data_IF_704349879784
#
_entry.id   IF_704349879784
#
_cell.length_a   1.000
_cell.length_b   1.000
_cell.length_c   1.000
_cell.angle_alpha   90.00
_cell.angle_beta   90.00
_cell.angle_gamma   90.00
#
_symmetry.space_group_name_H-M   'P 1'
#
loop_
_entity.id
_entity.type
_entity.pdbx_description
1 polymer ?
#
# COMPACT_ATOMS: atom_id res chain seq x y z
N UNK A 1 -27.64 36.42 -36.30
CA UNK A 1 -26.06 35.46 -35.86
C UNK A 1 -25.88 35.38 -34.40
N UNK A 2 -26.70 36.19 -33.75
CA UNK A 2 -26.67 36.34 -31.80
C UNK A 2 -26.68 35.02 -31.35
N UNK A 3 -27.68 34.57 -31.44
CA UNK A 3 -28.63 33.02 -31.10
C UNK A 3 -27.49 32.22 -31.50
N UNK A 4 -26.56 32.10 -32.26
CA UNK A 4 -25.54 30.96 -32.38
C UNK A 4 -24.18 31.49 -31.71
N UNK A 5 -24.03 32.08 -31.22
CA UNK A 5 -22.84 32.42 -30.65
C UNK A 5 -23.31 32.18 -28.61
N UNK A 6 -24.39 32.51 -28.42
CA UNK A 6 -24.90 32.11 -26.79
C UNK A 6 -25.14 30.38 -26.68
N UNK A 7 -26.19 29.90 -28.18
CA UNK A 7 -25.50 28.40 -27.72
C UNK A 7 -24.37 27.82 -28.06
N UNK A 8 -23.43 28.55 -28.46
CA UNK A 8 -21.79 27.40 -28.12
C UNK A 8 -20.91 28.46 -27.11
N UNK A 9 -21.61 29.63 -26.85
CA UNK A 9 -20.66 29.90 -25.09
C UNK A 9 -21.52 28.50 -23.76
N UNK A 10 -22.99 28.63 -23.89
CA UNK A 10 -23.81 27.60 -23.46
C UNK A 10 -22.67 26.23 -23.62
N UNK A 11 -22.37 25.64 -24.66
CA UNK A 11 -21.75 24.15 -25.15
C UNK A 11 -21.00 24.33 -24.71
N UNK A 12 -19.96 25.43 -24.22
CA UNK A 12 -18.49 25.81 -24.16
C UNK A 12 -18.71 25.56 -22.31
N UNK A 13 -19.26 26.61 -22.12
CA UNK A 13 -19.87 26.11 -20.51
C UNK A 13 -19.80 25.34 -19.94
N UNK A 14 -21.15 23.81 -19.94
CA UNK A 14 -21.14 22.54 -20.03
C UNK A 14 -20.50 21.84 -20.12
N UNK A 15 -19.52 22.39 -21.72
CA UNK A 15 -18.25 21.06 -21.60
C UNK A 15 -17.01 21.38 -20.55
N UNK A 16 -16.52 22.26 -19.88
CA UNK A 16 -16.30 22.99 -18.83
C UNK A 16 -16.02 22.79 -17.55
N UNK A 17 -17.55 22.84 -17.18
CA UNK A 17 -18.17 21.85 -16.09
C UNK A 17 -18.17 20.47 -16.25
N UNK A 18 -18.40 19.64 -16.66
CA UNK A 18 -18.01 18.24 -16.96
C UNK A 18 -16.39 17.74 -16.81
N UNK A 19 -15.40 18.78 -17.56
CA UNK A 19 -13.90 18.40 -16.99
C UNK A 19 -13.66 18.77 -15.28
N UNK A 20 -14.67 19.47 -14.66
CA UNK A 20 -13.85 19.72 -13.31
C UNK A 20 -14.53 18.48 -12.44
N UNK A 21 -15.49 17.89 -12.64
CA UNK A 21 -16.37 16.68 -12.05
C UNK A 21 -15.60 16.01 -11.96
N UNK A 22 -14.62 15.40 -12.45
CA UNK A 22 -13.15 14.32 -12.54
C UNK A 22 -12.32 14.29 -11.55
N UNK A 23 -12.40 15.62 -10.80
CA UNK A 23 -11.41 16.14 -9.95
C UNK A 23 -11.94 15.52 -7.97
N UNK A 24 -11.70 14.21 -7.83
CA UNK A 24 -11.63 13.89 -6.67
C UNK A 24 -11.84 12.68 -6.12
N UNK A 25 -11.43 11.08 -6.91
CA UNK A 25 -11.29 10.01 -6.07
C UNK A 25 -10.13 9.84 -4.96
N UNK A 26 -9.98 11.26 -4.19
CA UNK A 26 -9.55 10.76 -2.81
C UNK A 26 -9.98 10.11 -1.83
N UNK A 27 -10.01 8.95 -2.26
CA UNK A 27 -10.37 7.94 -1.01
C UNK A 27 -9.75 8.18 0.40
N UNK A 28 -10.33 9.13 0.91
CA UNK A 28 -10.37 9.77 2.58
C UNK A 28 -9.05 8.26 3.52
N UNK A 29 -8.64 7.95 3.41
CA UNK A 29 -7.62 6.95 4.52
C UNK A 29 -8.33 7.23 5.61
N UNK A 30 -8.75 5.97 6.24
CA UNK A 30 -8.89 5.99 7.76
C UNK A 30 -7.52 6.01 8.70
N UNK A 31 -8.19 6.92 9.51
CA UNK A 31 -6.69 6.76 10.99
C UNK A 31 -7.20 6.09 11.98
N UNK A 32 -6.63 5.25 12.11
CA UNK A 32 -6.85 4.27 12.94
C UNK A 32 -6.16 4.54 14.11
N UNK A 33 -6.37 4.06 15.63
CA UNK A 33 -5.93 4.40 17.12
C UNK A 33 -5.79 3.24 17.78
N UNK A 34 -6.25 2.05 17.55
CA UNK A 34 -6.15 1.27 18.16
C UNK A 34 -5.54 0.24 17.59
N UNK A 35 -4.95 -0.84 18.61
CA UNK A 35 -3.25 -1.44 18.22
C UNK A 35 -3.86 -2.54 17.29
N UNK A 36 -5.32 -3.29 17.85
CA UNK A 36 -5.56 -4.50 17.26
C UNK A 36 -6.34 -4.21 15.55
N UNK A 37 -6.84 -3.38 15.64
CA UNK A 37 -7.31 -2.74 14.10
C UNK A 37 -6.00 -2.16 13.33
N UNK A 38 -4.56 -1.22 13.93
CA UNK A 38 -3.64 -1.21 13.23
C UNK A 38 -3.08 -2.79 13.15
N UNK A 39 -3.18 -4.04 13.68
CA UNK A 39 -2.45 -5.03 13.64
C UNK A 39 -3.18 -5.42 12.56
N UNK A 40 -4.45 -5.72 12.12
CA UNK A 40 -5.59 -6.30 11.43
C UNK A 40 -4.99 -6.16 9.98
N UNK A 41 -5.24 -4.37 10.19
CA UNK A 41 -4.76 -3.66 8.42
C UNK A 41 -3.54 -3.77 7.97
N UNK A 42 -2.80 -4.31 9.52
CA UNK A 42 -1.20 -4.41 8.34
C UNK A 42 -1.23 -5.56 8.02
N UNK A 43 -1.87 -6.74 8.89
CA UNK A 43 -1.72 -8.16 8.20
C UNK A 43 -2.81 -8.60 6.75
N UNK A 44 -3.57 -7.45 6.37
CA UNK A 44 -4.32 -7.74 5.49
C UNK A 44 -3.85 -6.99 4.14
N UNK A 45 -3.05 -6.21 4.55
CA UNK A 45 -2.38 -5.27 3.33
C UNK A 45 -1.15 -6.08 3.02
N UNK A 46 -0.35 -6.57 4.02
CA UNK A 46 0.71 -7.24 3.87
C UNK A 46 0.44 -9.01 3.20
N UNK A 47 -0.62 -9.56 3.44
CA UNK A 47 -1.01 -10.54 2.64
C UNK A 47 -1.66 -9.90 1.26
N UNK A 48 -1.80 -9.14 0.85
CA UNK A 48 -2.06 -8.86 -0.44
C UNK A 48 -1.29 -8.35 -1.38
N UNK A 49 -0.17 -8.08 -0.28
CA UNK A 49 0.91 -7.21 -1.24
C UNK A 49 2.18 -8.32 -1.75
N UNK A 50 1.96 -9.64 -0.52
CA UNK A 50 3.17 -10.92 -1.08
C UNK A 50 1.96 -11.99 -2.50
N UNK A 51 0.64 -11.48 -2.37
CA UNK A 51 -0.39 -12.56 -3.56
C UNK A 51 -0.28 -11.20 -4.60
N UNK A 52 0.04 -10.58 -4.39
CA UNK A 52 0.30 -9.31 -5.86
C UNK A 52 1.04 -9.85 -6.92
N UNK A 53 0.24 -9.89 -8.65
CA UNK A 53 0.60 -10.26 -9.25
C UNK A 53 2.31 -10.23 -9.63
N UNK A 54 2.54 -8.81 -9.35
CA UNK A 54 3.76 -8.15 -9.26
C UNK A 54 4.88 -8.71 -8.85
N UNK A 55 4.41 -9.25 -7.39
CA UNK A 55 5.49 -9.29 -6.36
C UNK A 55 5.45 -10.71 -6.76
N UNK A 56 4.74 -11.46 -6.91
CA UNK A 56 4.69 -13.24 -7.30
C UNK A 56 5.65 -13.08 -8.94
N UNK A 57 5.18 -12.59 -9.60
CA UNK A 57 5.99 -12.50 -10.59
C UNK A 57 7.26 -12.29 -10.93
N UNK A 58 7.80 -11.13 -9.85
CA UNK A 58 9.31 -10.86 -9.70
C UNK A 58 10.08 -12.35 -8.65
N UNK A 59 8.85 -12.36 -7.92
CA UNK A 59 9.83 -13.66 -6.94
C UNK A 59 10.12 -14.94 -7.81
N UNK A 60 8.97 -15.07 -8.17
CA UNK A 60 8.99 -16.13 -8.96
C UNK A 60 10.50 -16.62 -10.24
N UNK A 61 10.43 -15.07 -10.60
CA UNK A 61 11.72 -15.07 -11.56
C UNK A 61 13.26 -15.07 -11.06
N UNK A 62 13.18 -14.19 -10.04
CA UNK A 62 14.22 -14.10 -9.24
C UNK A 62 14.45 -15.17 -8.24
N UNK A 63 13.79 -15.79 -7.53
CA UNK A 63 13.72 -16.76 -6.27
C UNK A 63 12.98 -17.70 -6.57
N UNK A 64 13.00 -18.44 -7.49
CA UNK A 64 12.01 -20.01 -7.63
C UNK A 64 11.82 -21.02 -6.91
N UNK A 65 13.12 -20.89 -6.35
CA UNK A 65 13.34 -22.05 -5.01
C UNK A 65 13.24 -21.62 -3.69
N UNK A 66 12.81 -20.45 -3.34
CA UNK A 66 11.95 -19.91 -1.98
C UNK A 66 10.93 -20.04 -2.07
N UNK A 67 10.61 -20.79 -0.50
CA UNK A 67 9.56 -21.14 0.13
C UNK A 67 9.82 -21.54 1.37
N UNK A 68 8.88 -21.07 1.92
CA UNK A 68 8.68 -21.13 3.84
C UNK A 68 8.01 -20.09 4.38
N UNK A 69 8.35 -19.28 5.60
CA UNK A 69 8.20 -18.28 6.48
C UNK A 69 8.69 -17.38 6.51
N UNK A 70 8.87 -16.15 7.37
CA UNK A 70 9.28 -15.16 7.79
C UNK A 70 8.84 -14.45 8.75
N UNK A 71 9.15 -14.67 10.36
CA UNK A 71 8.05 -13.78 11.12
C UNK A 71 9.06 -12.12 11.03
N UNK A 72 8.45 -11.18 10.98
CA UNK A 72 9.10 -9.85 11.02
C UNK A 72 8.60 -8.70 11.91
N UNK A 73 9.27 -8.10 12.64
CA UNK A 73 8.72 -7.12 13.30
C UNK A 73 8.76 -5.57 12.48
N UNK A 74 7.39 -5.45 11.94
CA UNK A 74 7.13 -4.11 11.22
C UNK A 74 6.93 -3.08 12.38
N UNK A 75 7.39 -1.90 12.22
CA UNK A 75 6.88 -0.92 12.60
C UNK A 75 6.36 0.53 11.61
N UNK A 76 4.91 0.52 11.96
CA UNK A 76 4.56 1.30 11.02
C UNK A 76 4.34 2.78 12.04
N UNK A 77 4.41 3.99 11.17
CA UNK A 77 4.69 5.14 11.37
C UNK A 77 3.34 6.22 11.08
N UNK A 78 3.02 7.63 11.28
CA UNK A 78 2.23 8.45 10.84
C UNK A 78 1.97 8.44 9.15
N UNK A 79 1.03 8.42 8.39
CA UNK A 79 0.50 8.54 6.91
C UNK A 79 0.66 6.93 6.76
N UNK A 80 0.55 6.34 7.38
CA UNK A 80 0.59 5.05 6.57
C UNK A 80 2.25 4.02 6.12
N UNK A 81 2.97 4.57 6.79
CA UNK A 81 4.64 4.42 6.18
C UNK A 81 5.12 3.73 7.27
N UNK A 82 5.88 2.68 6.79
CA UNK A 82 6.67 1.90 7.50
C UNK A 82 8.30 2.54 7.58
N UNK A 83 8.49 2.68 8.97
CA UNK A 83 9.98 2.97 9.34
C UNK A 83 11.06 1.78 9.28
N UNK A 84 10.25 0.79 10.03
CA UNK A 84 11.30 -0.62 9.92
C UNK A 84 11.13 -1.99 9.59
N UNK A 85 11.64 -2.59 9.19
CA UNK A 85 11.31 -4.32 8.96
C UNK A 85 12.70 -5.20 9.37
N UNK A 86 12.43 -5.69 10.66
CA UNK A 86 13.33 -6.40 11.17
C UNK A 86 12.95 -7.84 11.22
N UNK A 87 13.53 -8.54 10.86
CA UNK A 87 13.26 -10.57 10.74
C UNK A 87 13.91 -10.47 12.27
N UNK A 88 12.58 -11.50 12.60
CA UNK A 88 13.09 -11.89 14.06
C UNK A 88 13.55 -13.42 13.90
N UNK A 89 13.07 -14.21 12.94
CA UNK A 89 13.05 -15.46 12.40
C UNK A 89 12.68 -16.08 10.85
N UNK A 90 13.34 -17.37 10.72
CA UNK A 90 12.92 -17.96 9.34
C UNK A 90 13.26 -19.01 9.16
N UNK A 91 12.61 -19.65 8.44
CA UNK A 91 13.57 -20.88 7.30
C UNK A 91 14.06 -20.27 6.41
N UNK A 92 13.87 -19.17 5.64
CA UNK A 92 14.35 -18.81 4.23
C UNK A 92 15.13 -18.13 5.05
N UNK A 93 16.49 -18.81 4.15
CA UNK A 93 17.93 -18.54 4.49
C UNK A 93 18.72 -17.47 3.09
N UNK A 94 17.91 -17.49 2.26
CA UNK A 94 18.30 -16.40 1.13
C UNK A 94 17.77 -14.93 1.38
N UNK A 95 19.58 -14.66 1.46
CA UNK A 95 19.55 -13.25 1.85
C UNK A 95 18.97 -12.40 1.21
N UNK A 96 19.40 -13.15 0.08
CA UNK A 96 18.65 -11.16 -1.26
C UNK A 96 17.22 -11.45 -1.13
N UNK A 97 16.74 -12.66 -1.23
CA UNK A 97 15.11 -12.78 -0.86
C UNK A 97 14.59 -11.67 0.15
N UNK A 98 15.87 -11.90 1.45
CA UNK A 98 14.71 -11.13 2.76
C UNK A 98 15.30 -9.80 2.41
N UNK A 99 16.43 -8.95 1.71
CA UNK A 99 16.61 -7.76 1.74
C UNK A 99 15.58 -7.16 0.55
N UNK A 100 14.98 -8.27 -0.54
CA UNK A 100 13.89 -8.13 -1.48
C UNK A 100 12.77 -7.56 -1.05
N UNK A 101 12.65 -8.23 -0.10
CA UNK A 101 11.23 -8.43 0.66
C UNK A 101 11.46 -7.32 1.65
N UNK A 102 12.53 -6.84 2.78
CA UNK A 102 12.16 -6.01 3.07
C UNK A 102 12.09 -4.77 1.93
N UNK A 103 13.29 -4.10 1.26
CA UNK A 103 12.54 -3.24 0.40
C UNK A 103 11.17 -3.13 -0.15
N UNK A 104 10.71 -4.39 -0.64
CA UNK A 104 9.28 -4.17 -1.07
C UNK A 104 8.01 -3.78 0.32
N UNK A 105 8.32 -4.11 1.05
CA UNK A 105 7.43 -3.67 2.17
C UNK A 105 7.71 -2.57 2.88
N UNK A 106 9.10 -1.99 2.77
CA UNK A 106 9.29 -0.33 3.55
C UNK A 106 8.89 0.71 2.05
N UNK A 107 8.89 -0.52 1.20
CA UNK A 107 8.49 0.91 0.20
C UNK A 107 6.62 1.30 -0.35
N UNK A 108 5.96 -0.39 0.86
CA UNK A 108 4.81 -0.05 0.83
C UNK A 108 3.78 1.33 1.65
N UNK A 109 3.37 1.52 0.65
CA UNK A 109 2.66 2.66 1.69
C UNK A 109 0.88 2.37 2.10
N UNK A 110 0.74 2.04 3.21
CA UNK A 110 -0.87 1.66 3.92
C UNK A 110 -1.83 2.24 3.42
N UNK A 111 -2.98 1.96 3.47
CA UNK A 111 -4.09 2.83 2.82
C UNK A 111 -5.02 3.40 4.13
N UNK A 112 -4.35 3.02 5.01
CA UNK A 112 -4.81 3.60 6.60
C UNK A 112 -3.64 4.75 6.85
N UNK A 113 -3.96 5.67 7.82
CA UNK A 113 -2.99 6.74 8.37
C UNK A 113 -3.06 6.48 10.18
N UNK A 114 -1.91 6.43 10.50
CA UNK A 114 -1.88 7.07 12.04
C UNK A 114 -2.11 8.11 12.40
N UNK A 115 -2.13 9.03 13.79
CA UNK A 115 -2.45 9.99 14.29
C UNK A 115 -0.25 10.32 14.38
N UNK A 116 -0.70 11.70 14.66
CA UNK A 116 0.80 12.22 14.75
C UNK A 116 1.66 11.21 15.91
N UNK A 117 2.45 11.08 16.03
CA UNK A 117 3.49 10.68 17.02
C UNK A 117 3.61 9.63 17.62
N UNK A 118 2.04 8.64 17.19
CA UNK A 118 2.00 7.20 17.15
C UNK A 118 2.72 6.62 16.37
N UNK A 119 3.16 5.10 16.40
CA UNK A 119 4.09 4.23 16.29
C UNK A 119 3.62 3.23 17.01
N UNK A 120 3.67 2.01 16.01
CA UNK A 120 3.09 0.31 16.25
C UNK A 120 4.29 -0.48 15.86
N UNK A 121 4.68 -1.09 16.45
CA UNK A 121 5.53 -2.63 16.00
C UNK A 121 4.52 -3.74 16.04
N UNK A 122 4.45 -4.24 14.99
CA UNK A 122 3.40 -5.05 14.72
C UNK A 122 4.13 -6.65 14.38
N UNK A 123 3.91 -7.50 15.22
CA UNK A 123 4.66 -8.81 14.07
C UNK A 123 4.00 -9.54 13.29
N UNK A 124 4.81 -9.83 11.82
CA UNK A 124 3.63 -10.66 11.05
C UNK A 124 4.69 -11.56 10.82
N UNK A 125 3.78 -12.98 10.20
CA UNK A 125 4.53 -14.18 9.89
C UNK A 125 3.61 -14.06 8.62
N UNK A 126 5.29 -14.18 7.30
CA UNK A 126 4.93 -13.94 6.29
C UNK A 126 5.29 -15.33 5.69
N UNK A 127 3.94 -16.24 4.88
CA UNK A 127 4.63 -17.43 4.29
C UNK A 127 4.58 -17.40 3.12
N UNK A 128 5.32 -18.37 2.28
CA UNK A 128 6.24 -17.72 0.81
C UNK A 128 6.00 -19.37 0.10
N UNK A 129 4.80 -19.28 -0.94
CA UNK A 129 4.34 -20.52 -1.61
C UNK A 129 5.13 -20.73 -3.01
#
# INVERSE_FOLDING_TARGET
MQKLSFLKFVLLTFGFCFLVSMTSFAQKRVTLTEEEQVQEAVTKEIEALVKDKNFVKKMRKKFSTVRGYIIVDIAVVQNGKLSSFFKVDSDIKDIDFIEYLSDTVLSHKFEFKLPKQQRYKIRQTINIE
#
